data_IF_825582026918
#
_entry.id   IF_825582026918
#
_cell.length_a   1.000
_cell.length_b   1.000
_cell.length_c   1.000
_cell.angle_alpha   90.00
_cell.angle_beta   90.00
_cell.angle_gamma   90.00
#
_symmetry.space_group_name_H-M   'P 1'
#
loop_
_entity.id
_entity.type
_entity.pdbx_description
1 polymer ?
#
# COMPACT_ATOMS: atom_id res chain seq x y z
N UNK A 1 -14.48 16.87 -0.10
CA UNK A 1 -14.95 16.39 1.29
C UNK A 1 -14.66 15.24 1.24
N UNK A 2 -13.87 14.44 2.90
CA UNK A 2 -13.31 13.52 2.58
C UNK A 2 -14.33 12.36 2.80
N UNK A 3 -13.66 11.39 2.22
CA UNK A 3 -14.16 10.17 2.34
C UNK A 3 -14.62 9.63 3.32
N UNK A 4 -15.95 8.90 3.76
CA UNK A 4 -15.93 8.45 4.67
C UNK A 4 -15.55 7.03 5.40
N UNK A 5 -15.72 6.64 6.04
CA UNK A 5 -14.87 5.69 6.56
C UNK A 5 -15.39 4.30 5.80
N UNK A 6 -16.04 3.89 6.00
CA UNK A 6 -16.63 2.69 5.10
C UNK A 6 -16.33 2.85 3.77
N UNK A 7 -16.48 4.12 2.98
CA UNK A 7 -16.03 4.67 1.61
C UNK A 7 -14.75 3.75 1.21
N UNK A 8 -14.10 4.30 2.45
CA UNK A 8 -12.43 3.90 2.57
C UNK A 8 -12.07 2.24 2.97
N UNK A 9 -12.74 1.72 3.97
CA UNK A 9 -12.33 0.25 3.70
C UNK A 9 -13.19 -0.35 2.66
N UNK A 10 -14.12 0.04 1.93
CA UNK A 10 -13.98 -0.78 0.26
C UNK A 10 -13.29 -0.87 -0.12
N UNK A 11 -12.75 0.80 -0.47
CA UNK A 11 -11.79 0.84 -1.58
C UNK A 11 -10.44 0.29 -1.05
N UNK A 12 -10.25 0.23 0.10
CA UNK A 12 -8.38 -0.09 0.64
C UNK A 12 -8.91 -2.03 0.45
N UNK A 13 -9.97 -2.52 0.11
CA UNK A 13 -10.34 -3.66 0.19
C UNK A 13 -10.32 -4.22 -1.34
N UNK A 14 -10.44 -3.50 -1.86
CA UNK A 14 -10.12 -3.31 -3.66
C UNK A 14 -8.93 -3.21 -3.60
N UNK A 15 -8.00 -2.56 -2.95
CA UNK A 15 -6.60 -2.05 -3.63
C UNK A 15 -5.51 -2.80 -2.63
N UNK A 16 -5.58 -2.85 -2.20
CA UNK A 16 -4.61 -4.02 -1.16
C UNK A 16 -5.27 -5.84 -1.79
N UNK A 17 -4.32 -6.21 -2.45
CA UNK A 17 -4.06 -7.35 -2.99
C UNK A 17 -3.23 -8.03 -3.01
N UNK A 18 -2.23 -8.01 -1.97
CA UNK A 18 -1.06 -8.55 -1.46
C UNK A 18 -1.74 -9.11 0.13
N UNK A 19 -1.45 -10.30 0.50
CA UNK A 19 -1.36 -10.71 1.75
C UNK A 19 -0.17 -10.12 2.79
N UNK A 20 -0.46 -10.45 3.95
CA UNK A 20 0.29 -9.92 4.89
C UNK A 20 2.00 -10.16 4.76
N UNK A 21 2.14 -11.37 4.20
CA UNK A 21 3.31 -12.61 4.32
C UNK A 21 3.34 -11.82 2.84
N UNK A 22 2.75 -11.95 1.62
CA UNK A 22 3.72 -11.10 0.43
C UNK A 22 4.20 -10.22 0.45
N UNK A 23 3.66 -9.26 1.13
CA UNK A 23 4.05 -7.23 1.55
C UNK A 23 5.20 -7.81 2.31
N UNK A 24 5.34 -8.68 3.74
CA UNK A 24 6.57 -8.66 4.29
C UNK A 24 7.66 -9.06 3.67
N UNK A 25 7.31 -10.58 2.86
CA UNK A 25 8.43 -10.77 1.59
C UNK A 25 9.37 -10.27 0.76
N UNK A 26 8.32 -9.04 -0.15
CA UNK A 26 8.50 -8.01 -0.85
C UNK A 26 9.31 -7.18 0.25
N UNK A 27 8.87 -6.61 1.17
CA UNK A 27 9.84 -5.38 2.09
C UNK A 27 11.13 -6.02 2.06
N UNK A 28 11.71 -7.02 2.16
CA UNK A 28 12.91 -7.46 2.27
C UNK A 28 13.65 -7.23 1.82
N UNK A 29 13.08 -7.23 -0.31
CA UNK A 29 14.40 -7.21 -0.81
C UNK A 29 14.38 -5.24 -1.28
N UNK A 30 15.84 -5.48 -1.66
CA UNK A 30 16.50 -4.07 -2.44
C UNK A 30 15.71 -3.05 -3.07
N UNK A 31 14.95 -3.53 -4.05
CA UNK A 31 13.73 -3.06 -5.02
C UNK A 31 13.13 -2.55 -4.39
N UNK A 32 12.36 -3.39 -3.28
CA UNK A 32 11.43 -2.23 -2.27
C UNK A 32 11.95 -1.38 -1.45
N UNK A 33 13.45 -1.70 -0.65
CA UNK A 33 13.56 -0.87 -0.09
C UNK A 33 14.25 0.77 -0.73
N UNK A 34 14.92 0.63 -1.90
CA UNK A 34 15.07 1.94 -2.63
C UNK A 34 14.04 2.64 -3.75
N UNK A 35 12.58 1.90 -3.37
CA UNK A 35 11.95 2.28 -4.59
C UNK A 35 10.69 3.32 -3.92
N UNK A 36 10.92 4.95 -4.33
CA UNK A 36 9.42 5.76 -3.72
C UNK A 36 10.42 7.26 -3.52
N UNK A 37 9.95 7.62 -2.65
CA UNK A 37 10.55 9.10 -2.23
C UNK A 37 11.24 8.70 -0.72
N UNK A 38 12.36 9.21 -0.32
CA UNK A 38 13.11 9.14 0.85
C UNK A 38 12.71 9.43 1.82
N UNK A 39 12.32 9.68 2.88
CA UNK A 39 12.07 10.19 4.22
C UNK A 39 13.18 11.62 4.46
N UNK A 40 12.55 12.52 5.05
CA UNK A 40 13.50 13.63 5.50
C UNK A 40 14.01 13.31 6.87
N UNK A 41 13.99 12.21 7.65
CA UNK A 41 14.43 11.80 8.68
C UNK A 41 15.56 10.90 9.43
N UNK A 42 16.12 11.18 8.23
CA UNK A 42 17.66 10.51 7.98
C UNK A 42 17.90 9.07 8.55
N UNK A 43 16.40 8.74 7.91
CA UNK A 43 16.67 6.98 7.95
C UNK A 43 17.09 6.35 6.87
N UNK A 44 16.80 6.87 5.83
CA UNK A 44 17.58 6.10 4.96
C UNK A 44 16.01 5.49 3.98
N UNK A 45 15.00 5.26 4.79
CA UNK A 45 13.87 4.85 4.03
C UNK A 45 12.86 5.14 3.55
N UNK A 46 12.33 4.66 2.52
CA UNK A 46 11.37 5.80 1.68
C UNK A 46 9.75 5.45 2.54
N UNK A 47 8.79 6.80 1.90
CA UNK A 47 7.90 6.57 2.82
C UNK A 47 7.11 5.45 2.26
N UNK A 48 6.86 5.11 0.85
CA UNK A 48 6.30 3.90 0.64
C UNK A 48 6.48 2.53 1.76
N UNK A 49 8.26 2.29 2.02
CA UNK A 49 8.39 0.88 2.19
C UNK A 49 8.38 1.12 4.18
N UNK A 50 8.20 2.28 4.82
CA UNK A 50 7.25 2.92 5.66
C UNK A 50 5.99 2.30 5.80
N UNK A 51 5.09 2.84 4.84
CA UNK A 51 3.69 2.41 4.66
C UNK A 51 3.35 1.00 4.54
N UNK A 52 4.30 0.39 3.55
CA UNK A 52 4.23 -1.55 3.73
C UNK A 52 4.09 -2.05 5.14
N UNK A 53 5.22 -1.86 5.79
CA UNK A 53 4.64 -2.04 7.07
C UNK A 53 3.80 -1.73 7.84
N UNK A 54 3.08 -0.81 8.31
CA UNK A 54 2.08 -0.36 8.57
C UNK A 54 0.86 -0.76 8.03
N UNK A 55 0.40 -1.00 6.43
CA UNK A 55 -0.45 -2.32 5.88
C UNK A 55 -0.39 -3.61 6.52
N UNK A 56 1.11 -4.48 6.90
CA UNK A 56 1.08 -5.54 7.28
C UNK A 56 0.60 -5.93 8.89
N UNK A 57 0.93 -4.60 9.22
CA UNK A 57 0.52 -4.25 10.74
C UNK A 57 -1.38 -4.78 10.73
N UNK A 58 -1.76 -3.74 10.15
CA UNK A 58 -3.23 -3.86 9.84
C UNK A 58 -3.73 -4.96 9.30
N UNK A 59 -3.39 -6.11 8.12
CA UNK A 59 -3.59 -6.96 8.05
C UNK A 59 -3.71 -8.06 8.98
N UNK A 60 -2.29 -8.13 9.60
CA UNK A 60 -2.21 -9.05 10.57
C UNK A 60 -3.07 -8.68 11.74
N UNK A 61 -3.31 -7.51 12.05
CA UNK A 61 -4.52 -7.21 13.56
C UNK A 61 -6.01 -7.52 13.26
N UNK A 62 -6.06 -7.79 11.45
CA UNK A 62 -7.66 -7.74 10.95
C UNK A 62 -7.58 -8.55 9.90
N UNK A 63 -7.52 -9.60 10.07
CA UNK A 63 -7.25 -10.82 8.87
C UNK A 63 -8.27 -11.07 8.24
N UNK A 64 -9.59 -11.23 8.96
CA UNK A 64 -10.88 -11.33 8.57
C UNK A 64 -11.68 -10.17 7.76
N UNK A 65 -10.47 -8.90 7.56
CA UNK A 65 -10.94 -7.90 7.15
C UNK A 65 -12.61 -7.46 7.75
N UNK A 66 -12.79 -7.65 9.10
CA UNK A 66 -14.48 -7.09 9.95
C UNK A 66 -13.95 -5.39 9.99
N UNK A 67 -15.08 -4.67 9.41
CA UNK A 67 -15.16 -3.16 9.16
C UNK A 67 -14.88 -2.77 10.87
N UNK A 68 -15.35 -3.24 11.92
CA UNK A 68 -15.71 -2.75 13.04
C UNK A 68 -14.54 -3.00 14.01
N UNK A 69 -13.91 -3.48 13.58
CA UNK A 69 -12.34 -4.15 13.99
C UNK A 69 -11.09 -3.12 13.66
N UNK A 70 -11.14 -2.02 12.79
CA UNK A 70 -9.95 -0.98 12.31
C UNK A 70 -10.90 -0.04 13.37
N UNK A 71 -9.53 0.75 14.11
CA UNK A 71 -9.24 1.96 14.50
C UNK A 71 -9.28 3.25 13.59
N UNK A 72 -9.55 4.54 14.38
CA UNK A 72 -8.87 5.85 13.91
C UNK A 72 -7.55 5.95 12.67
N UNK A 73 -6.54 5.47 13.56
CA UNK A 73 -5.39 5.34 13.07
C UNK A 73 -5.21 4.46 11.99
N UNK A 74 -5.62 3.16 11.68
CA UNK A 74 -5.66 2.49 10.85
C UNK A 74 -6.78 2.69 9.51
N UNK A 75 -7.63 3.65 10.09
CA UNK A 75 -8.60 4.20 8.56
C UNK A 75 -7.82 5.31 7.86
N UNK A 76 -7.12 6.04 8.69
CA UNK A 76 -6.26 7.76 8.32
C UNK A 76 -5.31 7.04 7.38
N UNK A 77 -4.97 5.52 7.55
CA UNK A 77 -4.06 5.75 7.10
C UNK A 77 -4.16 4.78 5.65
N UNK A 78 -5.30 3.56 5.78
CA UNK A 78 -5.95 3.34 4.68
C UNK A 78 -6.63 4.62 3.62
N UNK A 79 -7.05 5.70 4.22
CA UNK A 79 -7.20 6.49 3.41
C UNK A 79 -5.91 6.92 2.18
N UNK A 80 -4.82 6.97 3.02
CA UNK A 80 -3.79 6.93 2.40
C UNK A 80 -3.18 6.63 1.51
N UNK A 81 -3.44 5.40 1.85
CA UNK A 81 -3.08 4.14 0.73
C UNK A 81 -4.11 3.63 -0.53
N UNK A 82 -5.14 4.28 -0.09
CA UNK A 82 -6.17 4.28 -1.60
C UNK A 82 -5.62 5.64 -2.27
N UNK A 83 -5.85 7.03 -1.58
CA UNK A 83 -5.20 8.07 -2.71
C UNK A 83 -4.03 7.69 -3.19
N UNK A 84 -3.44 6.89 -2.88
CA UNK A 84 -2.01 6.72 -3.24
C UNK A 84 -2.34 6.08 -4.62
N UNK A 85 -2.48 4.47 -4.34
CA UNK A 85 -2.67 3.48 -5.08
C UNK A 85 -3.54 4.55 -6.27
N UNK A 86 -4.56 4.73 -6.28
CA UNK A 86 -5.88 5.26 -7.32
C UNK A 86 -5.14 6.37 -8.18
N UNK A 87 -4.13 7.21 -7.12
CA UNK A 87 -3.64 8.01 -8.59
C UNK A 87 -2.23 7.38 -9.11
N UNK A 88 -1.94 6.46 -8.80
CA UNK A 88 -0.65 5.89 -9.43
C UNK A 88 -1.13 4.76 -10.54
N UNK A 89 -2.27 3.93 -10.17
CA UNK A 89 -3.05 3.63 -11.04
C UNK A 89 -3.67 4.49 -12.34
N UNK A 90 -4.15 5.48 -11.97
CA UNK A 90 -5.17 6.79 -13.25
C UNK A 90 -3.81 7.05 -14.17
N UNK A 91 -2.30 7.08 -13.42
CA UNK A 91 -1.51 7.76 -14.07
C UNK A 91 -0.93 7.00 -15.15
N UNK A 92 -0.94 5.44 -14.98
CA UNK A 92 0.13 4.55 -15.29
C UNK A 92 -0.91 3.49 -15.80
N UNK A 93 -0.59 3.81 -17.56
CA UNK A 93 -1.35 2.70 -18.33
C UNK A 93 -0.33 1.53 -18.52
N UNK A 94 1.01 2.10 -17.78
CA UNK A 94 2.46 0.91 -18.22
C UNK A 94 2.92 0.27 -16.79
N UNK A 95 2.02 0.22 -15.92
CA UNK A 95 2.14 -0.57 -14.83
C UNK A 95 2.49 -1.77 -15.00
N UNK A 96 1.43 -1.77 -16.12
CA UNK A 96 0.95 -3.76 -16.34
C UNK A 96 1.67 -3.90 -17.10
N UNK A 97 2.31 -3.22 -17.45
CA UNK A 97 3.85 -3.78 -18.77
C UNK A 97 4.93 -4.32 -18.65
N UNK A 98 5.24 -3.68 -17.16
CA UNK A 98 6.60 -3.48 -16.55
C UNK A 98 6.51 -4.31 -14.91
N UNK A 99 6.95 -5.41 -14.55
CA UNK A 99 6.69 -5.36 -12.85
C UNK A 99 7.89 -4.99 -12.37
N UNK A 100 8.86 -4.44 -13.01
CA UNK A 100 10.54 -4.08 -12.94
C UNK A 100 10.40 -2.59 -12.87
N UNK A 101 9.45 -1.94 -13.40
CA UNK A 101 9.12 -0.50 -13.18
C UNK A 101 8.93 0.72 -11.91
N UNK A 102 9.97 1.17 -11.66
CA UNK A 102 9.29 2.39 -10.67
C UNK A 102 8.25 2.15 -9.99
N UNK A 103 7.09 2.35 -10.60
CA UNK A 103 5.59 2.19 -10.48
C UNK A 103 5.40 0.99 -10.27
N UNK A 104 5.73 -0.43 -10.66
CA UNK A 104 5.38 -1.14 -9.83
C UNK A 104 5.90 -1.61 -8.65
N UNK A 105 7.15 -1.64 -8.75
CA UNK A 105 7.84 -1.70 -7.03
C UNK A 105 7.32 -0.40 -6.00
N UNK A 106 7.18 0.46 -6.87
CA UNK A 106 5.87 1.22 -5.51
C UNK A 106 4.94 0.95 -5.31
N UNK A 107 3.55 0.87 -6.23
CA UNK A 107 2.86 0.37 -5.72
C UNK A 107 2.45 -0.85 -4.87
N UNK A 108 3.63 -2.22 -5.22
CA UNK A 108 3.55 -3.04 -4.56
C UNK A 108 3.95 -2.60 -2.36
N UNK A 109 4.96 -1.77 -2.55
CA UNK A 109 4.94 -0.81 -1.40
C UNK A 109 4.07 -0.12 -0.78
N UNK A 110 3.02 -0.16 -1.64
CA UNK A 110 1.48 0.17 -0.85
C UNK A 110 0.67 -0.78 -0.90
N UNK A 111 0.74 -1.96 -0.99
CA UNK A 111 0.14 -3.40 -0.46
C UNK A 111 -0.78 -3.45 -2.45
N UNK A 112 -0.74 -3.03 -3.41
CA UNK A 112 -1.16 -3.38 -4.40
C UNK A 112 -0.07 -3.92 -5.08
N UNK A 113 -0.41 -4.98 -5.24
CA UNK A 113 0.34 -5.77 -6.86
C UNK A 113 -0.46 -5.31 -8.16
N UNK A 114 0.03 -4.90 -9.26
CA UNK A 114 -0.09 -4.55 -10.68
C UNK A 114 -0.67 -5.83 -10.88
N UNK A 115 0.42 -7.21 -10.89
CA UNK A 115 0.13 -7.97 -11.75
C UNK A 115 -0.90 -8.87 -11.65
N UNK A 116 -2.02 -8.65 -10.34
CA UNK A 116 -2.95 -9.02 -9.66
C UNK A 116 -4.39 -9.07 -10.13
N UNK A 117 -4.24 -7.92 -10.93
CA UNK A 117 -5.26 -6.82 -11.52
C UNK A 117 -5.67 -6.43 -12.99
#
# INVERSE_FOLDING_TARGET
>A
MVKDDQTVIEEWDQLVNMTADELEAWLKEESSQSSGWSKDDGSGETIGHESGRKIIEILQKNPNKDPKKYDEDDIAHMRKVVAYCKRHLAQEEKAKQDPESRSARSLKNWGHDPQKA
#
